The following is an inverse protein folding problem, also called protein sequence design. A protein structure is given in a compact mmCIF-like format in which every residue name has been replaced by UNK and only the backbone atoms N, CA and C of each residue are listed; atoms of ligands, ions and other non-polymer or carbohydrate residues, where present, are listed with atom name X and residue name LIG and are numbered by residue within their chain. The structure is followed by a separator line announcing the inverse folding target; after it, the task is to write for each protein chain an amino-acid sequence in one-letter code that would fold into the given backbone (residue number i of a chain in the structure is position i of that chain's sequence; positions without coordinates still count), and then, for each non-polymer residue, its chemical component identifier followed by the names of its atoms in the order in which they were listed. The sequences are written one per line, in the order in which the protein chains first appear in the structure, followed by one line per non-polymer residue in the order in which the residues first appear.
data_IF_572520398466
#
_entry.id   IF_572520398466
#
_cell.length_a   1.000
_cell.length_b   1.000
_cell.length_c   1.000
_cell.angle_alpha   90.00
_cell.angle_beta   90.00
_cell.angle_gamma   90.00
#
_symmetry.space_group_name_H-M   'P 1'
#
loop_
_entity.id
_entity.type
_entity.pdbx_description
1 polymer ?
#
# COMPACT_ATOMS: atom_id res chain seq x y z
N UNK A 1 54.19 19.14 37.99
CA UNK A 1 52.61 20.11 37.59
C UNK A 1 52.59 20.69 36.17
N UNK A 2 51.93 20.53 35.32
CA UNK A 2 51.48 21.04 34.04
C UNK A 2 51.63 22.15 33.91
N UNK A 3 52.16 22.75 33.38
CA UNK A 3 51.07 23.37 31.26
C UNK A 3 52.18 24.01 30.48
N UNK A 4 51.08 23.58 29.47
CA UNK A 4 51.41 24.37 28.17
C UNK A 4 52.88 24.77 27.57
N UNK A 5 52.79 23.83 26.15
CA UNK A 5 52.39 24.69 24.11
C UNK A 5 52.84 23.69 23.85
N UNK A 6 52.52 23.78 22.73
CA UNK A 6 52.86 23.70 21.07
C UNK A 6 51.69 23.64 20.28
N UNK A 7 52.12 24.53 19.62
CA UNK A 7 50.53 25.24 18.49
C UNK A 7 51.34 24.25 17.00
N UNK A 8 50.26 24.28 16.43
CA UNK A 8 50.36 23.93 14.78
C UNK A 8 50.73 22.97 13.96
N UNK A 9 50.04 22.39 13.58
CA UNK A 9 49.57 22.47 11.90
C UNK A 9 48.27 21.63 11.20
N UNK A 10 48.15 22.06 10.31
CA UNK A 10 47.46 21.99 8.99
C UNK A 10 45.81 21.07 8.81
N UNK A 11 44.78 22.10 8.77
CA UNK A 11 43.67 21.53 7.79
C UNK A 11 43.82 21.10 6.35
N UNK A 12 43.50 20.41 5.61
CA UNK A 12 43.66 19.90 4.62
C UNK A 12 42.14 19.83 4.02
N UNK A 13 41.84 20.73 3.11
CA UNK A 13 40.48 20.99 3.00
C UNK A 13 40.21 19.81 1.44
N UNK A 14 39.37 18.77 1.06
CA UNK A 14 39.37 18.21 0.07
C UNK A 14 37.76 18.18 0.06
N UNK A 15 37.69 18.67 -1.30
CA UNK A 15 36.22 19.03 -2.18
C UNK A 15 36.03 17.77 -2.74
N UNK A 16 35.07 17.03 -2.73
CA UNK A 16 34.51 16.30 -3.49
C UNK A 16 33.56 16.42 -4.51
N UNK A 17 33.68 16.24 -5.82
CA UNK A 17 32.86 16.53 -7.08
C UNK A 17 32.64 15.51 -7.46
N UNK A 18 31.18 15.89 -8.05
CA UNK A 18 30.08 14.78 -8.02
C UNK A 18 29.81 14.77 -9.39
N UNK A 19 30.58 14.19 -10.21
CA UNK A 19 30.10 13.80 -12.03
C UNK A 19 29.17 12.77 -12.33
N UNK A 20 28.19 13.51 -12.36
CA UNK A 20 27.35 12.32 -12.59
C UNK A 20 27.16 11.94 -14.11
N UNK A 21 27.26 10.31 -14.56
CA UNK A 21 27.66 10.42 -16.32
C UNK A 21 26.01 9.61 -16.41
N UNK A 22 25.43 10.63 -17.52
CA UNK A 22 24.14 9.77 -17.86
C UNK A 22 24.37 9.40 -19.30
N UNK A 23 23.72 8.16 -19.33
CA UNK A 23 23.46 7.46 -20.39
C UNK A 23 23.03 7.40 -21.23
N UNK A 24 23.04 7.81 -22.70
CA UNK A 24 22.26 8.70 -23.52
C UNK A 24 22.60 7.04 -24.67
N UNK A 25 21.15 6.68 -24.88
CA UNK A 25 20.66 5.33 -25.59
C UNK A 25 20.68 6.24 -27.49
N UNK A 26 21.67 6.19 -28.11
CA UNK A 26 20.97 6.32 -29.61
C UNK A 26 20.22 5.34 -30.84
N UNK A 27 19.14 5.52 -31.21
CA UNK A 27 18.24 5.21 -32.14
C UNK A 27 19.51 5.37 -33.30
N UNK A 28 19.73 4.22 -34.47
CA UNK A 28 20.18 4.42 -35.46
C UNK A 28 19.24 4.45 -36.56
N UNK A 29 18.62 5.29 -36.69
CA UNK A 29 17.33 4.71 -37.97
C UNK A 29 18.33 4.73 -39.65
N UNK A 30 17.96 3.95 -40.31
CA UNK A 30 18.89 4.16 -41.53
C UNK A 30 17.82 4.12 -42.89
N UNK A 31 17.66 5.35 -43.39
CA UNK A 31 17.53 5.01 -45.01
C UNK A 31 18.13 5.33 -45.88
N UNK A 32 18.62 4.51 -47.03
CA UNK A 32 19.55 4.56 -47.87
C UNK A 32 18.64 5.03 -49.42
N UNK A 33 19.65 6.34 -49.68
CA UNK A 33 19.55 6.74 -51.13
C UNK A 33 19.43 5.78 -52.22
N UNK A 34 18.35 5.95 -53.42
CA UNK A 34 18.75 5.95 -55.09
C UNK A 34 18.08 6.40 -56.04
N UNK A 35 18.68 6.95 -56.71
CA UNK A 35 18.65 8.08 -57.54
C UNK A 35 17.51 7.90 -58.85
N UNK A 36 16.60 8.41 -59.35
CA UNK A 36 16.99 9.14 -61.06
C UNK A 36 15.48 9.14 -61.55
N UNK A 37 15.66 10.66 -62.46
CA UNK A 37 14.78 11.35 -63.24
C UNK A 37 12.96 11.36 -63.37
N UNK A 38 12.37 11.96 -63.93
CA UNK A 38 12.90 13.16 -64.95
C UNK A 38 11.44 14.19 -65.13
N UNK A 39 12.06 15.30 -65.27
CA UNK A 39 11.11 16.35 -66.29
C UNK A 39 9.96 17.19 -65.58
N UNK A 40 10.27 18.42 -65.74
CA UNK A 40 9.42 19.70 -66.15
C UNK A 40 8.03 19.44 -65.97
N UNK A 41 7.63 21.18 -64.94
CA UNK A 41 7.39 22.34 -65.64
C UNK A 41 7.79 23.40 -64.43
N UNK A 42 7.91 24.42 -64.99
CA UNK A 42 8.18 25.97 -64.39
C UNK A 42 6.66 26.90 -64.24
N UNK A 43 6.50 27.02 -63.57
CA UNK A 43 5.05 28.44 -62.87
C UNK A 43 5.81 29.45 -61.61
N UNK A 44 6.44 30.62 -62.49
CA UNK A 44 7.01 31.41 -61.26
C UNK A 44 6.21 32.75 -61.11
N UNK A 45 5.76 32.88 -59.64
CA UNK A 45 5.03 33.93 -59.40
C UNK A 45 5.35 34.57 -57.83
N UNK A 46 6.04 35.13 -57.65
CA UNK A 46 6.26 35.84 -56.40
C UNK A 46 5.82 37.31 -56.93
N UNK A 47 5.39 38.27 -55.83
CA UNK A 47 5.68 38.91 -55.28
C UNK A 47 4.60 39.34 -53.72
N UNK A 48 4.61 39.36 -52.49
CA UNK A 48 4.31 40.38 -51.88
C UNK A 48 4.17 40.30 -50.15
N UNK A 49 5.29 40.37 -49.25
CA UNK A 49 5.47 40.60 -48.14
C UNK A 49 4.71 41.54 -47.47
N UNK A 50 3.57 41.25 -46.69
CA UNK A 50 3.25 42.13 -45.42
C UNK A 50 3.71 41.72 -44.04
N UNK A 51 4.74 42.35 -43.34
CA UNK A 51 4.87 41.96 -42.03
C UNK A 51 3.51 42.40 -41.56
N UNK A 52 2.49 41.19 -40.76
CA UNK A 52 1.94 41.46 -39.76
C UNK A 52 2.91 40.40 -38.36
N UNK A 53 2.93 41.89 -37.79
CA UNK A 53 4.37 41.10 -36.34
C UNK A 53 2.87 40.96 -35.25
N UNK A 54 2.66 40.21 -35.04
CA UNK A 54 1.66 39.80 -34.34
C UNK A 54 2.67 39.58 -32.69
N UNK A 55 2.42 40.33 -31.69
CA UNK A 55 3.12 40.31 -30.43
C UNK A 55 1.76 39.38 -29.75
N UNK A 56 2.15 38.00 -30.38
CA UNK A 56 1.28 37.46 -28.72
C UNK A 56 2.38 37.41 -27.73
N UNK A 57 2.47 37.69 -26.90
CA UNK A 57 2.98 37.23 -25.61
C UNK A 57 2.80 36.38 -24.99
N UNK A 58 3.75 35.54 -25.07
CA UNK A 58 4.12 34.03 -24.31
C UNK A 58 3.55 34.41 -22.87
N UNK A 59 2.45 34.36 -22.32
CA UNK A 59 2.09 33.92 -21.11
C UNK A 59 1.54 32.50 -20.98
N UNK A 60 2.83 31.97 -21.13
CA UNK A 60 2.63 30.17 -20.16
C UNK A 60 2.29 30.28 -18.92
N UNK A 61 1.50 30.83 -18.35
CA UNK A 61 0.70 30.56 -16.75
C UNK A 61 0.95 28.77 -16.63
N UNK A 62 2.26 27.91 -16.65
CA UNK A 62 2.40 27.16 -15.70
C UNK A 62 1.97 27.01 -14.40
N UNK A 63 0.83 26.88 -14.62
CA UNK A 63 0.32 26.24 -12.74
C UNK A 63 1.19 25.26 -12.49
N UNK A 64 2.39 25.17 -12.33
CA UNK A 64 3.29 24.34 -11.20
C UNK A 64 2.49 25.09 -10.11
N UNK A 65 1.49 24.14 -9.31
CA UNK A 65 1.10 24.24 -8.15
C UNK A 65 2.31 23.40 -6.95
N UNK A 66 3.29 24.12 -6.98
CA UNK A 66 4.17 23.57 -5.67
C UNK A 66 3.67 24.13 -4.50
N UNK A 67 2.70 23.56 -3.87
CA UNK A 67 2.87 23.41 -2.52
C UNK A 67 3.78 22.39 -1.86
N UNK A 68 5.10 22.82 -2.19
CA UNK A 68 5.76 21.89 -1.44
C UNK A 68 5.93 23.12 0.30
N UNK A 69 5.38 22.16 0.60
CA UNK A 69 5.61 22.22 2.62
C UNK A 69 6.66 21.35 2.60
N UNK A 70 7.43 22.36 2.71
CA UNK A 70 8.57 21.90 3.73
C UNK A 70 8.25 21.89 4.80
N UNK A 71 7.75 20.34 5.36
CA UNK A 71 7.54 19.83 6.69
C UNK A 71 9.14 18.71 6.96
N UNK A 72 9.96 19.27 6.99
CA UNK A 72 11.11 18.60 7.16
C UNK A 72 10.89 17.51 8.60
N UNK A 73 10.27 16.28 8.94
CA UNK A 73 9.57 15.56 9.56
C UNK A 73 9.53 14.29 9.29
N UNK A 74 10.13 13.67 9.19
CA UNK A 74 9.29 11.65 9.07
C UNK A 74 8.05 11.85 10.04
N UNK A 75 7.26 11.30 9.36
CA UNK A 75 5.51 11.42 10.18
C UNK A 75 5.74 10.87 11.80
N UNK A 76 5.44 11.39 12.81
CA UNK A 76 5.79 10.86 14.08
C UNK A 76 5.21 8.99 13.88
N UNK A 77 6.06 8.37 14.80
CA UNK A 77 5.77 6.78 15.47
C UNK A 77 4.52 6.90 15.93
N UNK A 78 3.29 6.02 15.51
CA UNK A 78 2.32 5.76 16.03
C UNK A 78 2.29 4.23 16.63
N UNK A 79 1.26 4.34 17.55
CA UNK A 79 1.46 3.09 18.27
C UNK A 79 -0.04 2.65 18.76
N UNK A 80 -0.57 1.33 19.40
CA UNK A 80 -2.21 1.27 19.44
C UNK A 80 -2.54 1.31 21.36
N UNK A 81 -1.55 1.97 21.80
CA UNK A 81 -1.95 1.90 23.40
C UNK A 81 -1.20 3.66 23.86
N UNK A 82 -1.75 4.23 25.04
CA UNK A 82 -1.21 5.30 25.44
C UNK A 82 -0.91 6.53 24.45
N UNK A 83 -0.05 7.59 24.63
CA UNK A 83 -0.30 9.28 24.41
C UNK A 83 -0.44 8.46 22.28
N UNK A 84 0.43 7.62 21.92
CA UNK A 84 0.23 7.51 20.41
C UNK A 84 -0.75 6.92 19.94
N UNK A 85 -1.62 5.94 20.38
CA UNK A 85 -3.14 5.18 20.25
C UNK A 85 -3.97 5.97 19.70
N UNK A 86 -4.68 4.70 18.94
CA UNK A 86 -5.54 5.30 18.48
C UNK A 86 -6.86 6.21 18.45
N UNK A 87 -7.12 6.93 19.52
CA UNK A 87 -7.81 8.33 19.73
C UNK A 87 -7.22 9.14 19.71
N UNK A 88 -5.53 9.54 19.54
CA UNK A 88 -5.22 9.94 19.68
C UNK A 88 -4.28 10.76 18.22
N UNK A 89 -4.34 9.63 17.40
CA UNK A 89 -3.56 9.51 16.09
C UNK A 89 -3.98 10.64 15.35
N UNK A 90 -4.94 11.46 15.07
CA UNK A 90 -5.39 12.21 14.22
C UNK A 90 -4.49 13.95 14.69
N UNK A 91 -3.83 13.41 15.97
CA UNK A 91 -3.71 14.90 16.88
C UNK A 91 -2.04 14.74 16.92
N UNK A 92 -1.25 13.24 16.64
CA UNK A 92 0.00 13.16 16.82
C UNK A 92 0.77 14.14 15.64
N UNK A 93 0.10 14.43 14.03
CA UNK A 93 0.70 14.94 12.71
C UNK A 93 -0.42 15.42 11.78
N UNK A 94 0.12 16.29 11.17
CA UNK A 94 -1.23 17.25 10.50
C UNK A 94 -1.40 16.72 9.20
N UNK A 95 -0.55 15.52 8.87
CA UNK A 95 -1.16 14.13 7.67
C UNK A 95 -2.11 13.39 8.28
N UNK A 96 -1.86 12.97 9.67
CA UNK A 96 -2.81 11.81 10.25
C UNK A 96 -3.97 12.64 10.53
N UNK A 97 -4.16 13.94 10.16
CA UNK A 97 -5.90 14.96 10.19
C UNK A 97 -7.26 13.84 10.25
N UNK A 98 -7.01 12.69 9.20
CA UNK A 98 -8.55 11.94 8.84
C UNK A 98 -8.33 11.11 9.59
N UNK A 99 -7.33 10.47 10.37
CA UNK A 99 -7.61 9.53 11.56
C UNK A 99 -8.86 9.88 12.34
N UNK A 100 -9.00 11.55 12.81
CA UNK A 100 -10.03 11.91 13.79
C UNK A 100 -10.86 12.96 12.84
N UNK A 101 -10.58 13.58 12.01
CA UNK A 101 -11.74 14.01 10.54
C UNK A 101 -12.66 13.24 10.24
N UNK A 102 -12.07 12.22 9.41
CA UNK A 102 -12.67 11.51 8.10
C UNK A 102 -13.99 10.94 9.04
N UNK A 103 -14.96 10.57 7.98
CA UNK A 103 -16.42 10.12 8.28
C UNK A 103 -16.66 8.86 7.06
N UNK A 104 -15.63 8.66 6.76
CA UNK A 104 -15.68 7.30 6.20
C UNK A 104 -14.31 5.70 6.43
N UNK A 105 -14.33 6.54 7.67
CA UNK A 105 -12.79 5.54 8.55
C UNK A 105 -13.12 3.98 8.78
N UNK A 106 -12.06 3.43 8.64
CA UNK A 106 -12.53 1.88 8.92
C UNK A 106 -11.23 1.24 10.38
N UNK A 107 -11.82 0.48 10.71
CA UNK A 107 -12.53 -0.42 10.65
C UNK A 107 -14.17 0.39 10.91
N UNK A 108 -14.93 -1.00 10.66
CA UNK A 108 -16.69 -1.19 11.19
C UNK A 108 -17.06 -2.07 11.90
N UNK A 109 -18.05 -2.35 12.34
CA UNK A 109 -18.73 -3.53 13.10
C UNK A 109 -19.96 -3.32 11.75
N UNK A 110 -19.57 -5.09 11.03
CA UNK A 110 -20.60 -5.35 10.08
C UNK A 110 -21.81 -5.77 10.86
N UNK A 111 -23.11 -4.91 11.00
CA UNK A 111 -24.11 -6.18 11.08
C UNK A 111 -24.97 -6.59 10.01
N UNK A 112 -25.24 -7.82 10.22
CA UNK A 112 -25.51 -8.46 9.01
C UNK A 112 -26.63 -8.50 8.47
N UNK A 113 -27.89 -8.17 9.39
CA UNK A 113 -29.08 -7.94 9.38
C UNK A 113 -29.45 -6.56 9.15
N UNK A 114 -28.23 -5.45 8.72
CA UNK A 114 -28.34 -4.32 8.59
C UNK A 114 -27.64 -4.10 6.94
N UNK A 115 -27.55 -5.11 6.75
CA UNK A 115 -26.66 -5.02 5.15
C UNK A 115 -27.86 -4.94 4.43
N UNK A 116 -27.18 -4.20 3.12
CA UNK A 116 -28.10 -4.25 2.20
C UNK A 116 -27.57 -5.14 0.89
N UNK A 117 -28.71 -5.46 0.16
CA UNK A 117 -28.77 -6.65 -0.72
C UNK A 117 -28.05 -5.89 -1.80
N UNK A 118 -26.39 -5.71 -2.43
CA UNK A 118 -25.77 -5.38 -3.65
C UNK A 118 -25.98 -5.91 -4.69
N UNK A 119 -27.34 -6.13 -5.09
CA UNK A 119 -27.76 -6.73 -6.54
C UNK A 119 -26.62 -6.74 -7.76
N UNK A 120 -26.14 -5.42 -7.73
CA UNK A 120 -24.77 -5.10 -8.79
C UNK A 120 -23.79 -6.06 -8.37
N UNK A 121 -23.27 -6.32 -7.32
CA UNK A 121 -22.49 -7.34 -6.97
C UNK A 121 -22.09 -8.68 -7.51
N UNK A 122 -21.04 -8.73 -7.78
CA UNK A 122 -20.41 -10.15 -8.64
C UNK A 122 -20.20 -11.13 -7.44
N UNK A 123 -19.54 -12.53 -7.66
CA UNK A 123 -18.40 -13.21 -6.83
C UNK A 123 -17.26 -12.23 -7.16
N UNK A 124 -15.97 -12.57 -6.08
CA UNK A 124 -15.08 -11.86 -6.82
C UNK A 124 -14.17 -12.48 -7.01
N UNK A 125 -13.35 -12.11 -8.49
CA UNK A 125 -12.65 -12.01 -9.55
C UNK A 125 -11.31 -12.54 -9.33
N UNK A 126 -10.46 -13.31 -8.50
CA UNK A 126 -9.49 -13.31 -7.88
C UNK A 126 -8.41 -14.17 -8.65
N UNK A 127 -7.34 -13.66 -9.09
CA UNK A 127 -6.20 -14.67 -9.27
C UNK A 127 -5.45 -14.69 -8.60
N UNK A 128 -5.23 -15.47 -7.69
CA UNK A 128 -4.16 -16.16 -7.26
C UNK A 128 -3.93 -17.48 -7.21
N UNK A 129 -3.05 -17.48 -8.38
CA UNK A 129 -1.80 -18.94 -8.22
C UNK A 129 -0.51 -18.51 -8.89
N UNK A 130 0.02 -17.70 -8.60
CA UNK A 130 0.73 -16.79 -9.01
C UNK A 130 2.39 -17.59 -8.40
N UNK A 131 3.64 -17.53 -8.93
CA UNK A 131 4.65 -17.46 -8.36
C UNK A 131 5.65 -16.52 -8.42
N UNK A 132 6.10 -16.09 -7.02
CA UNK A 132 6.83 -14.74 -7.30
C UNK A 132 7.52 -14.52 -6.23
N UNK A 133 8.60 -14.02 -6.03
CA UNK A 133 9.41 -13.87 -5.06
C UNK A 133 8.78 -12.73 -3.75
N UNK A 134 9.15 -13.29 -2.35
CA UNK A 134 8.40 -12.54 -1.39
C UNK A 134 9.76 -12.26 -0.26
N UNK A 135 9.25 -11.17 0.79
CA UNK A 135 9.87 -11.26 1.97
C UNK A 135 8.86 -10.38 2.77
N UNK A 136 9.12 -11.52 4.17
CA UNK A 136 8.28 -11.26 5.61
C UNK A 136 8.93 -9.83 6.37
N UNK A 137 8.18 -9.23 6.06
CA UNK A 137 8.27 -7.49 7.04
C UNK A 137 7.91 -7.60 8.19
N UNK A 138 8.38 -7.42 9.17
CA UNK A 138 8.00 -6.54 10.23
C UNK A 138 7.96 -4.84 10.04
N UNK A 139 6.48 -3.75 9.33
CA UNK A 139 6.20 -3.02 9.19
C UNK A 139 6.19 -1.82 11.04
N UNK A 140 6.89 -2.31 11.63
CA UNK A 140 6.70 -1.51 13.66
C UNK A 140 5.69 -1.84 14.11
N UNK A 141 4.19 -2.17 13.04
CA UNK A 141 2.77 -1.68 13.69
C UNK A 141 2.18 -3.17 13.36
N UNK A 142 2.67 -4.23 12.27
CA UNK A 142 2.23 -5.64 11.74
C UNK A 142 2.99 -5.96 10.99
N UNK A 143 3.13 -7.57 11.10
CA UNK A 143 3.91 -8.59 9.92
C UNK A 143 2.94 -8.17 8.50
N UNK A 144 3.86 -8.21 7.34
CA UNK A 144 3.46 -8.69 6.33
C UNK A 144 3.98 -9.20 5.35
N UNK A 145 3.89 -9.69 4.06
CA UNK A 145 4.59 -9.89 3.22
C UNK A 145 4.09 -8.96 2.09
N UNK A 146 5.53 -8.87 1.64
CA UNK A 146 5.90 -7.99 0.05
C UNK A 146 5.88 -8.51 -0.90
N UNK A 147 5.96 -8.38 -2.05
CA UNK A 147 5.62 -8.91 -3.27
C UNK A 147 7.12 -8.52 -4.40
N UNK A 148 8.15 -9.09 -5.09
CA UNK A 148 9.17 -8.54 -5.72
C UNK A 148 8.42 -8.95 -6.89
N UNK A 149 7.27 -8.51 -7.15
CA UNK A 149 7.02 -8.78 -9.12
C UNK A 149 4.99 -8.96 -8.91
N UNK A 150 4.62 -9.19 -9.85
CA UNK A 150 3.27 -9.73 -9.63
C UNK A 150 2.78 -10.76 -9.00
N UNK A 151 2.21 -10.61 -8.01
CA UNK A 151 1.84 -11.63 -7.16
C UNK A 151 0.19 -12.38 -7.15
N UNK A 152 -0.68 -11.99 -7.99
CA UNK A 152 -1.68 -12.03 -8.69
C UNK A 152 -3.13 -10.87 -8.53
N UNK A 153 -3.84 -10.69 -9.14
CA UNK A 153 -4.87 -9.72 -8.84
C UNK A 153 -6.31 -9.25 -8.71
N UNK A 154 -7.02 -8.94 -7.97
CA UNK A 154 -8.32 -8.88 -8.11
C UNK A 154 -8.92 -8.44 -9.36
N UNK A 155 -10.18 -8.69 -9.84
CA UNK A 155 -10.95 -8.28 -10.85
C UNK A 155 -12.47 -7.65 -10.21
N UNK A 156 -12.62 -6.24 -10.75
CA UNK A 156 -14.02 -5.55 -10.34
C UNK A 156 -14.01 -4.67 -11.07
N UNK A 157 -15.90 -4.83 -11.53
CA UNK A 157 -16.31 -3.48 -12.30
C UNK A 157 -15.45 -3.02 -13.78
N UNK A 158 -14.54 -4.16 -14.29
CA UNK A 158 -14.26 -4.02 -15.63
C UNK A 158 -12.83 -3.46 -15.05
N UNK A 159 -12.25 -3.29 -13.75
CA UNK A 159 -10.60 -2.70 -13.98
C UNK A 159 -10.02 -3.71 -13.04
N UNK A 160 -8.62 -4.06 -12.84
CA UNK A 160 -7.87 -4.18 -12.30
C UNK A 160 -7.21 -4.43 -11.21
N UNK A 161 -6.89 -5.11 -10.60
CA UNK A 161 -6.46 -4.28 -8.67
C UNK A 161 -4.75 -5.42 -8.53
N UNK A 162 -4.02 -5.03 -9.00
CA UNK A 162 -2.90 -5.69 -8.75
C UNK A 162 -2.63 -6.00 -6.74
N UNK A 163 -2.77 -7.11 -6.66
CA UNK A 163 -1.89 -7.77 -5.16
C UNK A 163 -0.72 -6.97 -4.87
N UNK A 164 -0.45 -5.56 -3.97
CA UNK A 164 0.97 -5.18 -3.88
C UNK A 164 1.46 -5.67 -2.48
N UNK A 165 0.50 -5.82 -0.99
CA UNK A 165 1.32 -6.32 -0.25
C UNK A 165 0.02 -7.45 0.69
N UNK A 166 0.42 -8.08 1.49
CA UNK A 166 -0.76 -8.30 2.61
C UNK A 166 -0.16 -8.22 4.25
N UNK A 167 -1.06 -8.21 4.95
CA UNK A 167 -0.83 -8.05 6.41
C UNK A 167 -1.48 -8.49 7.41
N UNK A 168 -1.39 -9.14 8.59
CA UNK A 168 -2.15 -9.37 9.82
C UNK A 168 -2.21 -8.41 10.70
N UNK A 169 -3.31 -8.71 11.10
CA UNK A 169 -3.98 -7.62 12.55
C UNK A 169 -4.35 -8.82 13.71
N UNK A 170 -4.00 -8.72 14.86
CA UNK A 170 -4.43 -9.20 15.83
C UNK A 170 -4.76 -8.56 17.54
N UNK A 171 -5.77 -8.67 17.64
CA UNK A 171 -6.91 -8.94 17.40
C UNK A 171 -7.83 -8.54 16.02
N UNK A 172 -8.93 -9.42 15.13
CA UNK A 172 -9.52 -8.64 14.00
C UNK A 172 -10.05 -6.97 14.42
N UNK A 173 -9.47 -6.26 13.54
CA UNK A 173 -9.98 -5.18 13.37
C UNK A 173 -11.70 -5.04 13.06
N UNK A 174 -12.06 -5.85 11.77
CA UNK A 174 -13.57 -5.79 11.48
C UNK A 174 -14.27 -6.67 12.56
N UNK A 175 -15.57 -6.44 12.86
CA UNK A 175 -16.52 -7.43 13.36
C UNK A 175 -17.94 -7.50 12.79
N UNK A 176 -18.24 -8.77 13.10
CA UNK A 176 -19.44 -9.05 12.51
C UNK A 176 -20.48 -9.13 14.00
N UNK A 177 -21.42 -8.81 13.64
CA UNK A 177 -22.49 -8.52 14.79
C UNK A 177 -21.72 -8.01 16.18
N UNK A 178 -21.02 -7.37 16.02
CA UNK A 178 -20.28 -6.76 17.18
C UNK A 178 -19.12 -7.73 17.68
N UNK A 179 -19.18 -8.79 16.87
CA UNK A 179 -18.35 -10.27 17.67
C UNK A 179 -16.39 -9.92 17.12
N UNK A 180 -16.05 -9.80 18.02
CA UNK A 180 -14.01 -9.96 17.29
C UNK A 180 -13.74 -10.50 17.41
N UNK A 181 -13.01 -10.99 15.88
CA UNK A 181 -12.35 -12.47 15.80
C UNK A 181 -11.05 -12.84 16.21
N UNK A 182 -9.99 -13.79 16.46
CA UNK A 182 -8.81 -13.87 16.61
C UNK A 182 -7.75 -12.86 16.40
N UNK A 183 -7.83 -12.87 14.68
CA UNK A 183 -6.77 -12.20 13.83
C UNK A 183 -7.96 -11.86 12.58
N UNK A 184 -7.07 -11.06 11.84
CA UNK A 184 -7.76 -10.57 10.35
C UNK A 184 -6.34 -10.06 9.50
N UNK A 185 -6.70 -10.87 7.83
CA UNK A 185 -5.64 -10.55 6.96
C UNK A 185 -6.26 -9.63 6.49
N UNK A 186 -5.47 -8.95 5.73
CA UNK A 186 -5.90 -7.63 4.47
C UNK A 186 -4.77 -8.12 3.54
N UNK A 187 -5.73 -8.06 2.25
CA UNK A 187 -4.69 -8.46 0.95
C UNK A 187 -5.08 -7.10 0.37
N UNK A 188 -4.12 -6.14 -0.18
CA UNK A 188 -4.07 -5.15 -0.52
C UNK A 188 -4.10 -4.76 -1.75
N UNK A 189 -4.71 -4.28 -2.42
CA UNK A 189 -4.76 -4.06 -4.27
C UNK A 189 -4.45 -2.88 -4.94
N UNK A 190 -3.90 -2.28 -5.67
CA UNK A 190 -3.99 -1.37 -6.11
C UNK A 190 -4.23 -1.09 -7.89
N UNK A 191 -4.90 -0.39 -8.36
CA UNK A 191 -5.11 -0.35 -9.46
C UNK A 191 -4.05 1.00 -10.37
N UNK A 192 -3.89 0.88 -11.72
CA UNK A 192 -3.13 1.81 -12.64
C UNK A 192 -3.48 3.19 -12.22
N UNK A 193 -4.87 3.57 -11.64
CA UNK A 193 -5.36 5.08 -11.36
C UNK A 193 -5.25 5.59 -10.02
N UNK A 194 -4.22 4.54 -9.05
CA UNK A 194 -4.14 4.65 -8.01
C UNK A 194 -5.63 4.58 -7.36
N UNK A 195 -6.14 3.87 -7.52
CA UNK A 195 -7.57 3.40 -6.50
C UNK A 195 -7.51 1.93 -5.55
N UNK A 196 -7.58 1.93 -4.35
CA UNK A 196 -6.71 0.89 -3.83
C UNK A 196 -8.55 -0.14 -3.22
N UNK A 197 -8.44 -1.59 -3.28
CA UNK A 197 -9.26 -2.19 -2.60
C UNK A 197 -8.66 -3.33 -2.02
N UNK A 198 -9.28 -3.33 -0.52
CA UNK A 198 -8.66 -4.57 0.41
C UNK A 198 -9.47 -5.82 0.24
N UNK A 199 -8.75 -6.80 0.56
CA UNK A 199 -9.89 -8.24 0.87
C UNK A 199 -9.27 -8.55 2.45
N UNK A 200 -10.55 -8.85 3.25
CA UNK A 200 -9.92 -8.94 4.48
C UNK A 200 -10.82 -10.23 5.15
N UNK A 201 -10.25 -11.14 5.67
CA UNK A 201 -10.11 -12.06 5.98
C UNK A 201 -10.04 -12.54 7.47
N UNK A 202 -10.96 -12.90 8.10
CA UNK A 202 -11.37 -12.89 9.81
C UNK A 202 -11.32 -14.41 10.00
N UNK A 203 -10.31 -14.41 10.92
CA UNK A 203 -9.75 -16.10 12.02
C UNK A 203 -10.35 -16.20 13.40
N UNK A 204 -10.69 -17.46 13.13
CA UNK A 204 -11.27 -17.84 14.42
C UNK A 204 -10.50 -19.11 15.14
N UNK A 205 -10.23 -18.62 16.24
CA UNK A 205 -9.13 -19.89 16.99
C UNK A 205 -9.79 -21.10 16.45
N UNK A 206 -8.76 -22.21 15.88
CA UNK A 206 -9.01 -23.51 16.24
C UNK A 206 -7.65 -23.77 15.46
N UNK A 207 -7.86 -24.39 14.80
CA UNK A 207 -6.45 -25.78 13.63
C UNK A 207 -6.02 -24.78 12.90
N UNK A 208 -4.43 -24.96 12.83
CA UNK A 208 -3.30 -23.94 12.59
C UNK A 208 -3.86 -23.71 10.97
N UNK A 209 -3.53 -22.60 10.42
CA UNK A 209 -3.75 -21.74 9.27
C UNK A 209 -2.51 -22.48 8.25
N UNK A 210 -2.60 -22.99 7.29
CA UNK A 210 -1.99 -23.64 6.30
C UNK A 210 -0.67 -22.48 6.28
N UNK A 211 -0.92 -20.99 5.34
CA UNK A 211 -0.37 -19.90 4.86
C UNK A 211 0.77 -19.51 6.67
N UNK A 212 0.21 -19.77 7.62
CA UNK A 212 1.22 -19.11 8.59
C UNK A 212 2.00 -20.30 9.35
N UNK A 213 1.13 -21.91 8.71
CA UNK A 213 2.42 -22.42 9.17
C UNK A 213 3.16 -22.70 7.88
N UNK A 214 3.79 -22.19 6.80
CA UNK A 214 4.87 -22.38 5.87
C UNK A 214 5.39 -21.38 6.19
N UNK A 215 5.36 -20.36 7.03
CA UNK A 215 6.03 -19.02 7.16
C UNK A 215 6.25 -18.99 8.75
N UNK A 216 6.53 -20.10 9.35
CA UNK A 216 6.43 -20.35 10.75
C UNK A 216 7.59 -19.85 11.35
N UNK A 217 8.74 -20.87 10.58
CA UNK A 217 10.50 -20.65 10.92
C UNK A 217 10.69 -18.95 10.71
N UNK A 218 9.81 -18.37 9.67
CA UNK A 218 10.61 -17.04 9.02
C UNK A 218 9.86 -15.81 9.97
N UNK A 219 8.86 -16.30 10.54
CA UNK A 219 8.31 -15.65 11.99
C UNK A 219 9.17 -15.44 12.80
N UNK A 220 9.67 -16.69 13.43
CA UNK A 220 10.82 -16.74 14.54
C UNK A 220 11.88 -16.26 14.07
N UNK A 221 12.48 -16.46 12.67
CA UNK A 221 13.79 -15.39 12.48
C UNK A 221 13.33 -13.93 12.17
N UNK A 222 12.14 -13.80 12.28
CA UNK A 222 12.15 -12.59 11.81
C UNK A 222 12.51 -11.65 13.39
N UNK A 223 11.32 -12.39 14.71
CA UNK A 223 11.64 -12.10 15.90
C UNK A 223 13.11 -11.81 16.16
N UNK A 224 13.62 -12.60 15.84
CA UNK A 224 15.14 -13.13 16.16
C UNK A 224 15.71 -11.48 15.71
N UNK A 225 16.01 -11.10 14.50
CA UNK A 225 16.26 -10.10 13.68
C UNK A 225 15.52 -8.83 14.54
N UNK A 226 14.78 -8.73 14.97
CA UNK A 226 14.37 -7.40 15.54
C UNK A 226 14.82 -7.55 16.67
N UNK A 227 15.05 -8.49 17.51
CA UNK A 227 15.34 -8.43 18.83
C UNK A 227 17.35 -8.11 18.91
N UNK A 228 17.86 -8.00 17.64
CA UNK A 228 19.19 -8.57 17.46
C UNK A 228 19.92 -6.83 16.87
N UNK A 229 18.45 -6.22 16.13
CA UNK A 229 18.51 -4.97 15.58
C UNK A 229 19.10 -3.83 16.87
N UNK A 230 20.43 -3.42 16.50
CA UNK A 230 20.51 -2.08 17.34
C UNK A 230 19.99 -1.13 16.60
N UNK A 231 19.48 0.14 17.24
CA UNK A 231 17.80 0.57 16.74
C UNK A 231 18.84 1.82 15.23
N UNK A 232 19.27 1.25 14.58
CA UNK A 232 19.99 1.72 13.30
C UNK A 232 19.46 1.67 12.13
N UNK A 233 17.86 1.78 11.55
CA UNK A 233 17.80 2.41 10.30
C UNK A 233 17.24 1.50 8.86
N UNK A 234 16.98 0.00 9.39
CA UNK A 234 15.97 -0.93 8.10
C UNK A 234 15.29 -1.64 8.69
N UNK A 235 14.16 -1.19 8.52
CA UNK A 235 12.65 -2.45 8.49
C UNK A 235 13.42 -3.42 8.77
N UNK A 236 13.23 -4.74 10.16
CA UNK A 236 13.70 -6.04 10.04
C UNK A 236 12.76 -6.59 8.34
N UNK A 237 13.30 -7.30 8.03
CA UNK A 237 12.77 -8.69 7.10
C UNK A 237 13.46 -9.82 6.80
N UNK A 238 12.88 -10.93 6.65
CA UNK A 238 13.10 -12.14 6.22
C UNK A 238 12.75 -12.48 5.07
N UNK A 239 13.45 -12.86 3.98
CA UNK A 239 13.58 -13.02 2.28
C UNK A 239 12.45 -14.57 2.98
N UNK A 240 11.41 -15.04 1.87
CA UNK A 240 10.54 -15.96 1.96
C UNK A 240 11.05 -16.70 1.01
N UNK A 241 11.96 -15.81 -0.31
CA UNK A 241 12.46 -16.64 -1.98
C UNK A 241 10.89 -16.79 -2.23
N UNK A 242 11.19 -18.28 -3.09
CA UNK A 242 9.75 -18.28 -4.29
C UNK A 242 8.62 -18.54 -3.36
N UNK A 243 7.14 -17.69 -3.74
CA UNK A 243 6.56 -17.82 -2.84
C UNK A 243 5.42 -18.03 -3.60
N UNK A 244 4.17 -18.78 -3.01
CA UNK A 244 3.01 -19.10 -4.02
C UNK A 244 1.54 -18.75 -3.54
N UNK A 245 0.99 -17.58 -4.11
CA UNK A 245 0.00 -17.08 -4.18
C UNK A 245 -1.67 -17.88 -3.90
N UNK A 246 -1.42 -18.82 -4.37
CA UNK A 246 -2.58 -20.19 -4.21
C UNK A 246 -2.73 -20.14 -2.86
N UNK A 247 -1.99 -20.07 -1.76
CA UNK A 247 -2.09 -20.47 -0.51
C UNK A 247 -3.38 -19.59 0.35
N UNK A 248 -3.34 -18.37 -0.01
CA UNK A 248 -4.25 -17.38 0.52
C UNK A 248 -6.14 -17.39 -0.14
N UNK A 249 -6.36 -18.02 -1.65
CA UNK A 249 -7.02 -18.34 -2.23
C UNK A 249 -8.29 -19.01 -1.39
N UNK A 250 -9.46 -18.92 -1.19
CA UNK A 250 -10.41 -19.51 -0.74
C UNK A 250 -11.59 -18.62 -1.81
N UNK A 251 -12.55 -19.86 -2.44
CA UNK A 251 -13.68 -19.49 -3.22
C UNK A 251 -14.51 -18.86 -1.25
N UNK A 252 -15.07 -17.58 -1.84
CA UNK A 252 -16.12 -17.07 -1.04
C UNK A 252 -18.05 -17.07 -1.46
N UNK A 253 -18.80 -17.47 -1.54
CA UNK A 253 -20.40 -17.47 -1.42
C UNK A 253 -20.69 -15.98 -0.76
N UNK A 254 -19.89 -15.75 -0.16
CA UNK A 254 -20.47 -14.55 0.70
C UNK A 254 -19.42 -13.51 0.87
N UNK A 255 -19.63 -11.88 0.98
CA UNK A 255 -18.68 -10.91 1.34
C UNK A 255 -19.35 -9.48 1.75
N UNK A 256 -19.28 -8.64 2.46
CA UNK A 256 -19.76 -7.51 2.26
C UNK A 256 -18.76 -6.39 1.91
N UNK A 257 -19.23 -5.54 1.52
CA UNK A 257 -18.68 -4.45 0.18
C UNK A 257 -18.66 -3.07 1.08
N UNK A 258 -18.03 -2.18 1.90
CA UNK A 258 -17.84 -0.74 1.36
C UNK A 258 -16.70 0.02 1.17
N UNK A 259 -17.41 1.50 0.86
CA UNK A 259 -16.18 2.61 1.07
C UNK A 259 -15.65 2.73 2.52
N UNK A 260 -14.21 2.69 2.58
CA UNK A 260 -13.40 3.40 4.25
C UNK A 260 -12.39 3.75 3.73
N UNK A 261 -11.50 3.73 4.81
CA UNK A 261 -10.43 3.91 4.56
C UNK A 261 -9.11 3.08 5.34
N UNK A 262 -7.98 3.23 4.99
CA UNK A 262 -7.03 2.57 5.39
C UNK A 262 -6.94 2.53 6.80
N UNK A 263 -6.66 1.44 7.78
CA UNK A 263 -7.21 1.27 9.58
C UNK A 263 -5.52 1.75 10.16
N UNK A 264 -4.65 2.48 9.79
CA UNK A 264 -3.20 2.68 10.32
C UNK A 264 -3.19 4.36 9.76
N UNK A 265 -2.62 4.75 10.31
CA UNK A 265 -2.15 6.68 9.61
C UNK A 265 -1.30 6.62 8.37
N UNK A 266 -1.61 7.49 7.30
CA UNK A 266 -2.70 8.49 7.57
C UNK A 266 -4.02 8.50 7.66
N UNK A 267 -4.52 6.97 7.95
CA UNK A 267 -6.47 6.32 7.15
C UNK A 267 -6.71 7.45 6.51
N UNK A 268 -6.35 7.26 5.16
CA UNK A 268 -7.06 8.13 4.09
C UNK A 268 -7.99 7.28 3.20
N UNK A 269 -8.75 7.76 3.56
CA UNK A 269 -9.98 7.28 2.89
C UNK A 269 -10.18 6.77 0.97
N UNK A 270 -11.51 6.72 0.79
CA UNK A 270 -11.66 5.97 -0.37
C UNK A 270 -11.19 4.65 -0.82
N UNK A 271 -11.01 3.34 0.24
CA UNK A 271 -10.74 2.00 0.47
C UNK A 271 -11.28 1.01 0.16
N UNK A 272 -11.82 0.67 -1.25
CA UNK A 272 -12.89 0.07 -1.38
C UNK A 272 -12.94 -1.55 -0.54
N UNK A 273 -13.25 -2.06 0.73
CA UNK A 273 -13.56 -3.06 1.48
C UNK A 273 -13.95 -4.06 0.94
N UNK A 274 -13.25 -5.68 1.40
CA UNK A 274 -13.82 -6.62 0.51
C UNK A 274 -13.97 -7.38 1.58
N UNK A 275 -14.95 -7.73 2.63
CA UNK A 275 -14.63 -8.50 3.97
C UNK A 275 -15.51 -9.96 3.53
N UNK A 276 -14.55 -10.87 3.95
CA UNK A 276 -15.12 -12.45 2.87
C UNK A 276 -16.01 -13.09 4.33
N UNK A 277 -17.36 -13.51 3.87
CA UNK A 277 -17.73 -13.63 4.75
C UNK A 277 -18.05 -15.29 5.55
N UNK A 278 -16.45 -15.95 5.02
CA UNK A 278 -15.96 -17.53 5.42
C UNK A 278 -14.69 -16.85 6.57
N UNK A 279 -15.01 -17.39 7.54
CA UNK A 279 -14.22 -17.32 8.68
C UNK A 279 -13.36 -18.53 8.23
N UNK A 280 -11.80 -18.16 8.56
CA UNK A 280 -10.51 -18.82 8.47
C UNK A 280 -10.55 -19.35 10.19
N UNK A 281 -9.24 -20.51 10.30
CA UNK A 281 -9.01 -20.83 11.62
C UNK A 281 -7.18 -20.44 11.42
N UNK A 282 -7.52 -19.93 13.12
CA UNK A 282 -6.24 -20.00 13.11
C UNK A 282 -5.77 -20.72 14.69
N UNK A 283 -4.34 -20.99 15.10
CA UNK A 283 -4.20 -21.77 16.26
C UNK A 283 -3.43 -19.98 16.82
N UNK A 284 -3.76 -20.67 18.66
CA UNK A 284 -3.18 -19.34 19.54
C UNK A 284 -1.64 -19.27 19.45
N UNK A 285 -1.20 -20.51 19.04
CA UNK A 285 0.53 -20.28 18.99
C UNK A 285 1.26 -19.75 17.75
N UNK A 286 0.10 -19.62 16.58
CA UNK A 286 0.24 -18.65 15.48
C UNK A 286 0.13 -17.36 15.22
N UNK A 287 -1.59 -16.85 15.67
CA UNK A 287 -1.42 -15.51 16.37
C UNK A 287 -0.16 -14.70 17.79
N UNK A 288 -0.10 -16.04 18.67
CA UNK A 288 1.72 -15.33 19.33
C UNK A 288 2.59 -15.51 18.35
N UNK A 289 2.87 -15.99 17.20
CA UNK A 289 3.89 -16.15 16.14
C UNK A 289 3.74 -14.62 15.22
N UNK A 290 2.63 -13.83 15.29
CA UNK A 290 2.65 -13.07 14.79
C UNK A 290 2.64 -11.48 15.16
N UNK A 291 2.33 -11.54 16.77
CA UNK A 291 2.55 -10.48 17.86
C UNK A 291 3.94 -10.39 18.40
N UNK A 292 4.73 -11.69 18.27
CA UNK A 292 5.93 -11.62 18.89
C UNK A 292 7.34 -10.45 18.37
N UNK A 293 7.00 -10.63 16.81
CA UNK A 293 8.27 -9.66 16.42
C UNK A 293 8.10 -8.14 16.80
N UNK A 294 6.69 -7.89 16.90
CA UNK A 294 5.94 -6.15 17.10
C UNK A 294 6.52 -5.65 17.92
N UNK A 295 6.66 -4.15 18.22
CA UNK A 295 6.91 -3.75 19.79
C UNK A 295 6.00 -3.79 20.82
N UNK A 296 6.09 -3.40 21.68
CA UNK A 296 5.25 -3.84 23.09
C UNK A 296 3.84 -2.74 22.53
N UNK A 297 4.00 -1.55 22.25
CA UNK A 297 2.74 -1.00 21.79
C UNK A 297 2.12 -1.03 20.51
N UNK A 298 2.37 -2.18 19.77
CA UNK A 298 1.62 -2.44 18.62
C UNK A 298 1.46 -4.50 18.73
N UNK A 299 1.80 -4.71 20.02
CA UNK A 299 0.91 -6.22 20.20
C UNK A 299 0.12 -6.47 19.89
N UNK A 300 -1.15 -5.57 20.46
CA UNK A 300 -2.08 -5.78 19.96
C UNK A 300 -2.57 -4.63 19.01
N UNK A 301 -2.81 -5.08 17.65
CA UNK A 301 -2.27 -3.77 16.28
C UNK A 301 -3.94 -3.98 15.71
N UNK A 302 -4.72 -3.89 16.66
CA UNK A 302 -6.09 -3.37 16.13
C UNK A 302 -6.57 -2.04 16.64
N UNK A 303 -7.24 -1.40 15.21
CA UNK A 303 -7.64 -0.20 15.53
C UNK A 303 -9.19 -0.66 16.02
N UNK A 304 -9.86 0.33 16.92
CA UNK A 304 -11.18 0.31 17.36
C UNK A 304 -12.23 0.52 15.90
N UNK A 305 -13.37 -0.10 16.28
CA UNK A 305 -14.09 -0.06 14.95
C UNK A 305 -14.74 1.33 15.24
N UNK A 306 -14.83 2.26 14.16
CA UNK A 306 -15.42 3.23 13.79
C UNK A 306 -16.82 3.23 13.19
N UNK A 307 -17.79 4.58 13.56
CA UNK A 307 -18.90 4.59 12.97
C UNK A 307 -18.85 4.84 11.54
N UNK A 308 -20.31 4.23 11.11
CA UNK A 308 -20.76 4.34 10.09
C UNK A 308 -20.99 5.94 9.00
N UNK A 309 -21.28 6.61 9.76
CA UNK A 309 -21.57 7.87 9.32
C UNK A 309 -22.71 7.52 8.37
N UNK A 310 -23.84 7.21 8.22
CA UNK A 310 -25.01 7.04 7.30
C UNK A 310 -24.08 6.05 6.08
N UNK A 311 -23.35 5.27 5.82
CA UNK A 311 -22.76 4.55 4.73
C UNK A 311 -23.52 3.72 5.01
N UNK A 312 -24.42 2.48 3.89
CA UNK A 312 -24.26 1.19 4.28
C UNK A 312 -23.18 0.61 3.96
N UNK A 313 -23.38 -1.03 4.25
CA UNK A 313 -22.50 -1.86 3.61
C UNK A 313 -23.52 -2.79 3.40
N UNK A 314 -22.84 -3.09 1.85
CA UNK A 314 -23.44 -3.78 0.84
C UNK A 314 -22.92 -5.36 1.03
N UNK A 315 -24.21 -6.72 0.72
CA UNK A 315 -23.67 -7.81 0.72
C UNK A 315 -23.98 -8.46 -0.32
N UNK A 316 -22.61 -9.07 -0.68
CA UNK A 316 -23.07 -10.19 -1.99
C UNK A 316 -23.41 -11.46 -1.28
N UNK A 317 -24.35 -12.47 -1.62
CA UNK A 317 -24.74 -13.60 -1.82
C UNK A 317 -24.94 -14.78 -2.76
N UNK A 318 -23.97 -15.80 -2.96
CA UNK A 318 -24.55 -16.22 -3.99
C UNK A 318 -25.67 -16.74 -4.30
N UNK A 319 -26.37 -17.00 -3.25
CA UNK A 319 -27.88 -17.89 -3.37
C UNK A 319 -28.92 -16.77 -3.16
N UNK A 320 -28.73 -15.57 -3.42
CA UNK A 320 -29.55 -14.37 -3.54
C UNK A 320 -29.65 -13.58 -5.12
N UNK A 321 -28.57 -14.31 -6.22
CA UNK A 321 -28.16 -14.03 -6.98
C UNK A 321 -28.85 -14.97 -7.83
N UNK A 322 -29.55 -16.17 -7.51
CA UNK A 322 -30.44 -16.81 -8.10
C UNK A 322 -31.74 -17.39 -8.09
N UNK A 323 -32.28 -15.40 -7.99
CA UNK A 323 -33.62 -15.36 -7.90
C UNK A 323 -33.95 -14.06 -8.69
#
# INVERSE_FOLDING_TARGET
MCMAILQKHSVSIYRQEYKHAICKSQYKLFISTSSSSHRQESFFIQPMATHVVSFFSIALIFFFGTCANIVNGEDPQFTYLGPYGPRKWGSLSPNYSACSHGKFQSPVNVVKSKCVAGRHLKPLDIEYNVVVNATLVDNLFNVGIKYDGNAGMLRMNGKNYSLIQMHWHAPSEHHLNGLQYAAELHLVHKAVDGETSVVAILYRYGHPDPLLSKIQTKLAQLKKAVNSSSQQQQQPQIALGTFTTKQIRKHTRKYYRYVGSFSTPPCTEGIIWNILGKIRSISRGQVEALEAPLIVGCKHNSRPVQPLHGRHIEMYDDKMNHY
#
